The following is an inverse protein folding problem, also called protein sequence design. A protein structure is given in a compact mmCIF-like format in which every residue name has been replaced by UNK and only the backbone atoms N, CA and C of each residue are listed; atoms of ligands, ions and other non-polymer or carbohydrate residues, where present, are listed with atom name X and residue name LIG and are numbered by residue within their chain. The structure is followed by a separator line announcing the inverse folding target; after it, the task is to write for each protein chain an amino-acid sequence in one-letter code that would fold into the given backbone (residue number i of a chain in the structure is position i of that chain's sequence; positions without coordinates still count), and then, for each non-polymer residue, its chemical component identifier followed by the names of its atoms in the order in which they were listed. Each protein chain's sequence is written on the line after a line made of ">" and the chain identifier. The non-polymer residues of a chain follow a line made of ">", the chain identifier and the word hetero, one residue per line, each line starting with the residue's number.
data_IF_605301004600
#
_entry.id   IF_605301004600
#
_cell.length_a   1.000
_cell.length_b   1.000
_cell.length_c   1.000
_cell.angle_alpha   90.00
_cell.angle_beta   90.00
_cell.angle_gamma   90.00
#
_symmetry.space_group_name_H-M   'P 1'
#
loop_
_entity.id
_entity.type
_entity.pdbx_description
1 polymer ?
#
# COMPACT_ATOMS: atom_id res chain seq x y z
N UNK A 1 -18.86 -22.43 -19.05
CA UNK A 1 -18.73 -21.77 -17.55
C UNK A 1 -19.23 -20.12 -17.46
N UNK A 2 -20.76 -20.50 -16.66
CA UNK A 2 -21.31 -18.98 -16.49
C UNK A 2 -20.24 -18.12 -15.31
N UNK A 3 -20.14 -17.50 -15.65
CA UNK A 3 -20.11 -16.25 -14.70
C UNK A 3 -21.06 -16.62 -12.88
N UNK A 4 -20.61 -16.63 -12.28
CA UNK A 4 -21.31 -16.49 -11.00
C UNK A 4 -21.97 -14.82 -11.10
N UNK A 5 -22.76 -15.00 -10.03
CA UNK A 5 -23.28 -13.59 -10.05
C UNK A 5 -22.64 -12.72 -9.14
N UNK A 6 -21.72 -12.91 -8.11
CA UNK A 6 -20.83 -12.42 -7.41
C UNK A 6 -19.29 -11.39 -8.39
N UNK A 7 -19.10 -12.31 -9.21
CA UNK A 7 -17.98 -11.72 -10.02
C UNK A 7 -18.38 -10.77 -11.00
N UNK A 8 -19.86 -10.59 -11.23
CA UNK A 8 -20.66 -10.05 -12.26
C UNK A 8 -20.78 -8.24 -11.01
N UNK A 9 -20.70 -8.37 -9.94
CA UNK A 9 -21.10 -7.61 -8.90
C UNK A 9 -19.35 -6.65 -8.40
N UNK A 10 -18.90 -7.54 -9.16
CA UNK A 10 -16.85 -6.45 -8.97
C UNK A 10 -16.94 -5.63 -9.72
N UNK A 11 -16.97 -6.29 -10.93
CA UNK A 11 -17.15 -5.62 -12.28
C UNK A 11 -17.78 -4.23 -12.29
N UNK A 12 -19.04 -3.99 -11.57
CA UNK A 12 -19.91 -3.11 -11.87
C UNK A 12 -19.67 -1.80 -10.89
N UNK A 13 -18.25 -2.06 -9.85
CA UNK A 13 -18.22 -0.65 -9.25
C UNK A 13 -16.93 0.04 -9.38
N UNK A 14 -16.53 0.26 -10.77
CA UNK A 14 -15.69 1.61 -11.11
C UNK A 14 -16.13 2.91 -12.09
N UNK A 15 -18.01 3.12 -12.56
CA UNK A 15 -17.81 3.83 -12.84
C UNK A 15 -18.62 4.71 -12.07
N UNK A 16 -17.34 5.66 -11.06
CA UNK A 16 -17.35 6.53 -10.48
C UNK A 16 -19.12 7.75 -11.35
N UNK A 17 -20.26 8.52 -11.22
CA UNK A 17 -20.45 9.45 -11.66
C UNK A 17 -19.95 10.79 -11.98
N UNK A 18 -19.35 11.05 -13.11
CA UNK A 18 -18.49 12.43 -13.63
C UNK A 18 -19.52 13.51 -13.39
N UNK A 19 -19.61 14.39 -12.18
CA UNK A 19 -19.81 15.34 -11.52
C UNK A 19 -19.55 16.44 -12.97
N UNK A 20 -20.35 16.53 -14.18
CA UNK A 20 -20.18 17.74 -15.18
C UNK A 20 -20.81 18.87 -14.05
N UNK A 21 -20.33 20.25 -14.23
CA UNK A 21 -20.64 21.62 -13.73
C UNK A 21 -22.17 21.79 -13.89
N UNK A 22 -22.49 21.01 -15.10
CA UNK A 22 -23.81 21.63 -15.35
C UNK A 22 -24.99 20.84 -14.53
N UNK A 23 -24.35 19.83 -14.01
CA UNK A 23 -25.72 19.31 -13.12
C UNK A 23 -25.27 19.40 -11.65
N UNK A 24 -24.31 20.48 -11.41
CA UNK A 24 -24.33 20.89 -9.73
C UNK A 24 -24.59 21.27 -9.67
N UNK A 25 -25.73 21.74 -8.10
CA UNK A 25 -26.04 23.15 -7.78
C UNK A 25 -25.33 24.31 -7.48
N UNK A 26 -25.91 25.38 -7.42
CA UNK A 26 -25.50 27.01 -7.00
C UNK A 26 -24.77 26.11 -5.76
N UNK A 27 -24.69 26.16 -4.76
CA UNK A 27 -24.26 26.00 -3.62
C UNK A 27 -23.29 24.59 -3.24
N UNK A 28 -23.22 23.84 -4.09
CA UNK A 28 -22.19 22.37 -4.62
C UNK A 28 -21.08 23.74 -5.33
N UNK A 29 -21.09 24.16 -5.91
CA UNK A 29 -20.19 25.28 -6.87
C UNK A 29 -19.47 26.07 -6.04
N UNK A 30 -20.41 26.78 -5.03
CA UNK A 30 -19.54 27.83 -4.33
C UNK A 30 -18.64 27.20 -3.46
N UNK A 31 -19.04 25.93 -2.85
CA UNK A 31 -18.46 24.68 -1.48
C UNK A 31 -17.03 24.40 -2.19
N UNK A 32 -17.14 24.51 -3.57
CA UNK A 32 -16.03 23.98 -4.36
C UNK A 32 -14.82 24.84 -4.47
N UNK A 33 -15.98 26.06 -4.61
CA UNK A 33 -14.57 27.20 -5.27
C UNK A 33 -14.16 27.92 -3.64
N UNK A 34 -14.86 27.78 -2.67
CA UNK A 34 -14.27 28.03 -1.39
C UNK A 34 -13.06 26.64 -0.72
N UNK A 35 -13.40 25.99 -1.50
CA UNK A 35 -12.35 24.51 -0.72
C UNK A 35 -11.25 24.96 -1.42
N UNK A 36 -11.52 24.46 -2.96
CA UNK A 36 -10.39 24.92 -4.06
C UNK A 36 -9.14 25.23 -3.62
N UNK A 37 -9.72 26.49 -3.12
CA UNK A 37 -8.41 28.23 -2.48
C UNK A 37 -7.99 28.04 -1.15
N UNK A 38 -8.11 27.02 -0.40
CA UNK A 38 -7.62 26.72 0.85
C UNK A 38 -6.07 26.56 0.98
N UNK A 39 -5.41 27.22 1.57
CA UNK A 39 -4.39 27.23 1.74
C UNK A 39 -4.11 25.32 2.09
N UNK A 40 -3.07 24.38 1.52
CA UNK A 40 -2.82 23.28 2.11
C UNK A 40 -3.64 22.27 1.76
N UNK A 41 -4.71 22.85 0.72
CA UNK A 41 -5.29 21.46 0.59
C UNK A 41 -5.16 21.18 -1.10
N UNK A 42 -5.40 19.40 -0.99
CA UNK A 42 -5.06 19.04 -2.49
C UNK A 42 -6.11 19.26 -3.47
N UNK A 43 -5.76 20.08 -4.43
CA UNK A 43 -6.22 20.35 -6.29
C UNK A 43 -6.95 19.22 -6.86
N UNK A 44 -8.18 19.00 -5.90
CA UNK A 44 -9.25 17.65 -7.09
C UNK A 44 -9.95 17.98 -8.00
N UNK A 45 -10.22 17.80 -9.02
CA UNK A 45 -11.01 18.02 -10.20
C UNK A 45 -12.57 17.90 -9.65
N UNK A 46 -13.06 19.05 -10.20
CA UNK A 46 -14.90 18.82 -9.37
C UNK A 46 -15.30 17.56 -10.39
N UNK A 47 -14.77 16.80 -11.50
CA UNK A 47 -15.33 15.54 -12.12
C UNK A 47 -15.48 14.60 -11.30
N UNK A 48 -13.99 14.67 -10.21
CA UNK A 48 -13.89 13.27 -9.28
C UNK A 48 -14.10 13.85 -7.13
N UNK A 49 -15.85 14.88 -7.44
CA UNK A 49 -15.99 14.72 -5.68
C UNK A 49 -17.68 14.34 -6.15
N UNK A 50 -17.69 13.51 -5.62
CA UNK A 50 -19.31 13.28 -4.82
C UNK A 50 -19.33 14.37 -3.76
N UNK A 51 -20.61 14.70 -4.28
CA UNK A 51 -21.13 15.66 -2.91
C UNK A 51 -22.22 15.01 -2.70
N UNK A 52 -22.91 14.07 -3.04
CA UNK A 52 -24.54 13.20 -2.44
C UNK A 52 -23.68 12.13 -1.58
N UNK A 53 -22.11 12.11 -1.24
CA UNK A 53 -21.86 10.99 -0.67
C UNK A 53 -22.48 10.91 0.91
N UNK A 54 -23.64 10.23 1.31
CA UNK A 54 -23.93 9.71 2.39
C UNK A 54 -23.13 8.97 3.23
N UNK A 55 -22.30 9.49 4.29
CA UNK A 55 -21.71 8.24 5.21
C UNK A 55 -22.36 7.25 5.82
N UNK A 56 -22.66 5.74 5.21
CA UNK A 56 -23.27 5.04 5.74
C UNK A 56 -22.64 4.54 6.67
N UNK A 57 -23.28 4.33 8.28
CA UNK A 57 -21.93 3.71 9.45
C UNK A 57 -22.87 2.11 9.10
N UNK A 58 -21.55 1.04 8.81
CA UNK A 58 -22.25 -0.12 8.99
C UNK A 58 -22.43 -0.73 10.59
N UNK A 59 -23.68 -0.82 10.69
CA UNK A 59 -23.92 -0.61 12.03
C UNK A 59 -24.09 -2.30 12.58
N UNK A 60 -23.77 -3.71 11.59
CA UNK A 60 -22.74 -4.83 11.99
C UNK A 60 -21.66 -5.15 12.13
N UNK A 61 -21.12 -3.89 12.01
CA UNK A 61 -19.46 -3.97 12.08
C UNK A 61 -19.02 -3.16 13.46
N UNK A 62 -19.35 -2.58 14.38
CA UNK A 62 -19.54 -1.88 15.08
C UNK A 62 -20.01 -2.90 16.56
N UNK A 63 -19.01 -2.75 17.80
CA UNK A 63 -19.24 -3.18 19.04
C UNK A 63 -20.45 -2.97 19.69
N UNK A 64 -20.87 -4.09 20.54
CA UNK A 64 -22.09 -3.71 21.39
C UNK A 64 -22.06 -2.16 22.06
N UNK A 65 -21.26 -2.05 22.59
CA UNK A 65 -20.88 -0.66 23.21
C UNK A 65 -21.06 0.59 22.48
N UNK A 66 -20.64 0.69 21.36
CA UNK A 66 -21.05 1.40 20.08
C UNK A 66 -22.23 1.68 19.68
N UNK A 67 -23.05 0.39 19.16
CA UNK A 67 -24.41 0.19 18.88
C UNK A 67 -25.06 0.81 20.13
N UNK A 68 -25.31 0.99 21.25
CA UNK A 68 -25.77 1.41 22.51
C UNK A 68 -25.27 3.04 22.69
N UNK A 69 -24.78 3.78 22.36
CA UNK A 69 -24.50 5.08 21.97
C UNK A 69 -24.80 5.56 20.92
N UNK A 70 -24.88 5.15 20.04
CA UNK A 70 -26.01 5.28 18.99
C UNK A 70 -27.64 5.27 18.88
N UNK A 71 -27.78 4.32 20.19
CA UNK A 71 -29.16 4.11 20.26
C UNK A 71 -29.67 5.13 21.33
N UNK A 72 -29.04 5.65 22.17
CA UNK A 72 -29.32 6.79 23.63
C UNK A 72 -29.01 8.36 22.68
N UNK A 73 -29.21 8.79 21.50
CA UNK A 73 -29.45 10.22 21.08
C UNK A 73 -30.35 10.53 20.07
N UNK A 74 -31.65 9.78 20.52
CA UNK A 74 -32.54 10.34 20.00
C UNK A 74 -33.36 11.57 20.85
N UNK A 75 -32.66 12.74 21.80
CA UNK A 75 -32.98 13.79 22.34
C UNK A 75 -33.47 15.04 20.78
N UNK A 76 -34.39 15.15 20.72
CA UNK A 76 -34.64 16.58 19.97
C UNK A 76 -34.19 17.74 20.72
N UNK A 77 -33.12 18.48 20.20
CA UNK A 77 -33.36 19.74 20.36
C UNK A 77 -31.49 20.10 19.78
N UNK A 78 -31.10 20.75 18.88
CA UNK A 78 -30.34 21.73 18.42
C UNK A 78 -30.08 21.76 16.81
N UNK A 79 -30.33 22.65 16.41
CA UNK A 79 -30.12 23.41 15.08
C UNK A 79 -29.41 22.81 13.69
N UNK A 80 -29.65 23.24 12.80
CA UNK A 80 -29.34 22.31 10.96
C UNK A 80 -28.04 23.00 10.96
N UNK A 81 -26.87 22.64 11.56
CA UNK A 81 -25.90 23.02 10.81
C UNK A 81 -24.47 22.36 11.53
N UNK A 82 -23.75 21.25 10.96
CA UNK A 82 -22.56 20.31 11.17
C UNK A 82 -22.74 19.11 12.35
N UNK A 83 -22.77 18.46 10.93
CA UNK A 83 -23.29 16.53 12.12
C UNK A 83 -21.42 16.65 12.71
N UNK A 84 -22.13 16.71 14.57
CA UNK A 84 -20.75 16.03 15.25
C UNK A 84 -20.48 14.85 15.22
N UNK A 85 -19.37 14.66 14.06
CA UNK A 85 -18.52 13.63 14.19
C UNK A 85 -18.12 13.25 15.69
N UNK A 86 -18.70 12.38 16.63
CA UNK A 86 -18.38 11.88 17.79
C UNK A 86 -17.39 11.18 17.69
N UNK A 87 -16.44 11.43 17.67
CA UNK A 87 -14.58 10.56 17.74
C UNK A 87 -15.18 9.30 18.46
N UNK A 88 -15.26 8.07 17.36
CA UNK A 88 -15.58 6.52 18.32
C UNK A 88 -14.36 6.64 18.91
N UNK A 89 -13.54 6.62 20.04
CA UNK A 89 -12.34 6.19 20.47
C UNK A 89 -11.43 4.91 20.54
N UNK A 90 -10.94 4.16 19.57
CA UNK A 90 -10.45 2.78 19.96
C UNK A 90 -10.70 2.59 18.32
N UNK A 91 -10.30 2.88 17.52
CA UNK A 91 -10.56 1.89 16.00
C UNK A 91 -9.36 1.08 15.70
N UNK A 92 -8.08 0.64 16.76
CA UNK A 92 -7.29 -0.41 16.62
C UNK A 92 -7.24 -0.94 18.00
N UNK A 93 -8.07 -0.95 18.52
CA UNK A 93 -8.08 -2.00 19.65
C UNK A 93 -7.77 -3.33 19.41
N UNK A 94 -8.64 -4.21 18.93
CA UNK A 94 -8.87 -5.63 18.14
C UNK A 94 -8.03 -5.72 17.20
N UNK A 95 -7.48 -4.87 16.69
CA UNK A 95 -6.30 -4.93 15.34
C UNK A 95 -5.22 -5.80 16.28
N UNK A 96 -5.05 -5.89 17.77
CA UNK A 96 -3.98 -6.77 18.62
C UNK A 96 -4.82 -8.53 18.77
N UNK A 97 -6.20 -8.50 18.96
CA UNK A 97 -6.26 -9.43 18.83
C UNK A 97 -6.85 -10.29 17.55
N UNK A 98 -6.91 -9.97 16.61
CA UNK A 98 -6.59 -10.02 15.19
C UNK A 98 -5.62 -10.89 14.40
N UNK A 99 -4.45 -10.01 15.12
CA UNK A 99 -3.29 -10.66 15.01
C UNK A 99 -2.83 -12.08 16.16
N UNK A 100 -3.23 -12.06 17.49
CA UNK A 100 -3.44 -12.98 18.52
C UNK A 100 -4.06 -14.09 17.93
N UNK A 101 -4.90 -14.31 16.95
CA UNK A 101 -6.03 -15.53 16.96
C UNK A 101 -4.91 -15.99 15.58
N UNK A 102 -4.59 -15.32 14.69
CA UNK A 102 -3.60 -15.72 13.78
C UNK A 102 -2.44 -16.67 13.76
N UNK A 103 -2.50 -17.26 15.20
CA UNK A 103 -1.02 -17.41 15.49
C UNK A 103 -0.91 -18.85 15.43
N UNK A 104 -1.76 -19.83 15.36
CA UNK A 104 -1.77 -21.49 15.53
C UNK A 104 -1.85 -22.20 14.72
N UNK A 105 -3.49 -21.16 13.64
CA UNK A 105 -4.19 -22.27 12.12
C UNK A 105 -3.63 -21.55 11.12
N UNK A 106 -3.14 -20.71 10.91
CA UNK A 106 -2.54 -20.23 9.48
C UNK A 106 -1.40 -20.32 9.27
N UNK A 107 -0.42 -21.32 9.49
CA UNK A 107 0.66 -21.90 9.28
C UNK A 107 0.49 -23.01 8.64
N UNK A 108 -0.77 -24.09 9.18
CA UNK A 108 -1.21 -25.34 8.53
C UNK A 108 -1.42 -24.96 7.43
N UNK A 109 -2.08 -23.38 6.61
CA UNK A 109 -2.36 -23.30 5.22
C UNK A 109 -1.16 -22.83 4.37
N UNK A 110 0.02 -21.81 5.22
CA UNK A 110 1.26 -21.21 4.65
C UNK A 110 2.18 -22.33 4.37
N UNK A 111 2.71 -22.88 2.76
CA UNK A 111 3.65 -23.73 2.53
C UNK A 111 4.79 -23.37 3.03
N UNK A 112 5.56 -24.22 3.59
CA UNK A 112 7.00 -23.81 3.73
C UNK A 112 7.88 -23.64 2.64
N UNK A 113 8.42 -22.37 2.63
CA UNK A 113 9.11 -21.53 1.53
C UNK A 113 10.09 -21.92 0.95
N UNK A 114 11.12 -23.25 2.27
CA UNK A 114 12.56 -24.14 1.35
C UNK A 114 11.69 -24.74 0.66
N UNK A 115 10.47 -25.63 0.69
CA UNK A 115 9.31 -26.60 0.33
C UNK A 115 9.08 -25.86 -1.36
N UNK A 116 8.81 -24.54 -1.36
CA UNK A 116 8.22 -24.04 -2.51
C UNK A 116 9.06 -23.60 -3.13
N UNK A 117 10.30 -22.99 -2.94
CA UNK A 117 11.67 -22.56 -3.73
C UNK A 117 12.20 -23.49 -4.55
N UNK A 118 12.23 -24.99 -4.07
CA UNK A 118 13.34 -25.93 -4.52
C UNK A 118 15.01 -25.96 -4.88
N UNK A 119 15.63 -25.34 -3.97
CA UNK A 119 16.54 -25.04 -4.04
C UNK A 119 17.26 -25.70 -2.75
N UNK A 120 16.92 -26.49 -1.88
CA UNK A 120 17.46 -27.19 -0.73
C UNK A 120 16.62 -28.61 -0.95
N UNK A 121 17.53 -29.74 -1.07
CA UNK A 121 16.91 -31.08 -0.82
C UNK A 121 16.22 -30.90 0.39
N UNK A 122 16.06 -30.34 1.58
CA UNK A 122 15.24 -30.91 2.45
C UNK A 122 15.01 -29.54 3.34
N UNK A 123 13.82 -29.42 4.10
CA UNK A 123 13.81 -28.07 4.36
C UNK A 123 14.57 -28.28 5.67
N UNK A 124 15.10 -27.64 6.82
CA UNK A 124 16.13 -27.34 7.64
C UNK A 124 15.39 -27.70 9.16
N UNK A 125 14.31 -27.75 8.79
CA UNK A 125 13.30 -27.75 10.50
C UNK A 125 12.42 -29.11 10.02
N UNK A 126 12.66 -29.46 8.83
CA UNK A 126 12.21 -30.81 8.69
C UNK A 126 10.50 -31.10 9.27
N UNK A 127 10.56 -32.20 10.26
CA UNK A 127 9.02 -32.38 11.12
C UNK A 127 8.86 -31.49 11.99
N UNK A 128 10.14 -30.37 13.01
CA UNK A 128 9.42 -29.17 13.36
C UNK A 128 9.20 -28.20 12.75
N UNK A 129 8.78 -28.45 11.24
CA UNK A 129 8.44 -26.97 10.66
C UNK A 129 6.91 -26.67 11.20
N UNK A 130 6.85 -25.45 11.20
CA UNK A 130 6.11 -24.71 11.38
C UNK A 130 4.48 -24.49 10.24
N UNK A 131 5.25 -24.71 8.86
CA UNK A 131 4.84 -24.16 7.60
C UNK A 131 4.35 -25.75 7.15
N UNK A 132 3.06 -25.79 6.39
CA UNK A 132 2.91 -27.08 5.56
C UNK A 132 4.09 -27.48 4.32
N UNK A 133 4.19 -28.89 4.29
CA UNK A 133 4.78 -29.52 3.29
C UNK A 133 4.03 -29.94 2.60
N UNK A 134 3.02 -29.77 2.67
CA UNK A 134 1.95 -30.63 2.30
C UNK A 134 1.58 -30.13 0.16
N UNK A 135 2.14 -30.23 -0.72
CA UNK A 135 2.38 -30.04 -1.98
C UNK A 135 0.89 -30.10 -2.57
N UNK A 136 0.33 -31.25 -2.69
CA UNK A 136 -0.41 -31.99 -3.30
C UNK A 136 -1.92 -30.87 -2.80
N UNK A 137 -1.68 -31.06 -1.62
CA UNK A 137 -3.24 -30.55 -0.87
C UNK A 137 -2.96 -28.99 -1.37
N UNK A 138 -1.86 -28.44 -1.21
CA UNK A 138 -2.42 -27.15 -2.19
C UNK A 138 -2.53 -27.10 -3.25
N UNK A 139 -2.14 -27.74 -4.40
CA UNK A 139 -3.08 -27.87 -5.44
C UNK A 139 -3.98 -27.63 -6.16
N UNK A 140 -4.95 -28.41 -5.04
CA UNK A 140 -6.27 -28.71 -5.29
C UNK A 140 -6.74 -27.82 -4.43
N UNK A 141 -6.58 -27.07 -3.88
CA UNK A 141 -7.15 -25.69 -3.17
C UNK A 141 -6.71 -23.89 -3.96
N UNK A 142 -5.76 -24.57 -5.06
CA UNK A 142 -5.35 -23.27 -5.93
C UNK A 142 -6.03 -22.96 -6.75
N UNK A 143 -6.31 -21.73 -6.79
CA UNK A 143 -7.22 -21.03 -7.81
C UNK A 143 -6.26 -21.51 -9.45
N UNK A 144 -6.91 -21.68 -10.47
CA UNK A 144 -6.54 -21.45 -11.77
C UNK A 144 -5.50 -20.41 -12.10
N UNK A 145 -4.64 -20.53 -13.04
CA UNK A 145 -3.49 -19.94 -13.50
C UNK A 145 -4.09 -18.41 -14.36
N UNK A 146 -3.87 -17.29 -13.70
CA UNK A 146 -4.28 -15.66 -14.61
C UNK A 146 -3.98 -15.74 -16.23
N UNK A 147 -2.61 -16.22 -16.55
CA UNK A 147 -2.66 -16.60 -18.03
C UNK A 147 -1.48 -18.00 -18.31
N UNK A 148 -1.44 -18.29 -19.75
CA UNK A 148 0.27 -19.24 -20.01
C UNK A 148 1.19 -18.54 -20.02
N UNK A 149 2.11 -19.04 -19.00
CA UNK A 149 3.46 -18.73 -18.96
C UNK A 149 3.88 -17.65 -17.71
N UNK A 150 4.72 -17.87 -17.23
CA UNK A 150 5.62 -16.98 -16.43
C UNK A 150 6.88 -16.62 -16.46
N UNK A 151 6.68 -15.20 -16.98
CA UNK A 151 7.93 -14.36 -17.16
C UNK A 151 9.24 -14.46 -16.61
N UNK A 152 9.28 -14.74 -15.07
CA UNK A 152 10.42 -15.17 -14.21
C UNK A 152 10.56 -16.51 -14.73
N UNK A 153 10.13 -17.84 -15.45
CA UNK A 153 10.48 -18.90 -15.70
C UNK A 153 11.11 -18.73 -16.88
N UNK A 154 10.45 -18.04 -17.90
CA UNK A 154 10.53 -17.75 -18.79
C UNK A 154 12.29 -17.49 -19.16
N UNK A 155 12.54 -16.26 -18.48
CA UNK A 155 13.64 -15.59 -18.79
C UNK A 155 14.58 -16.25 -17.73
N UNK A 156 14.64 -16.91 -16.33
CA UNK A 156 15.69 -17.27 -15.61
C UNK A 156 15.92 -18.09 -15.55
N UNK A 157 14.97 -19.76 -16.14
CA UNK A 157 14.35 -20.53 -16.12
C UNK A 157 13.98 -21.06 -14.65
N UNK A 158 13.86 -20.48 -13.78
CA UNK A 158 13.41 -20.52 -12.54
C UNK A 158 12.87 -19.35 -12.23
N UNK A 159 11.30 -19.92 -11.28
CA UNK A 159 10.92 -19.06 -10.40
C UNK A 159 11.19 -18.59 -9.00
N UNK A 160 11.47 -17.87 -8.00
CA UNK A 160 11.58 -17.89 -7.03
C UNK A 160 10.63 -18.49 -6.35
N UNK A 161 8.85 -18.33 -6.76
CA UNK A 161 7.72 -18.44 -5.80
C UNK A 161 7.26 -19.73 -6.10
N UNK A 162 7.90 -20.46 -7.11
CA UNK A 162 7.57 -22.06 -7.08
C UNK A 162 5.96 -22.20 -7.34
N UNK A 163 5.66 -23.00 -6.91
CA UNK A 163 4.11 -23.08 -6.67
C UNK A 163 3.32 -21.87 -6.03
N UNK A 164 3.68 -21.18 -5.31
CA UNK A 164 3.23 -19.83 -4.99
C UNK A 164 2.81 -18.83 -6.06
N UNK A 165 3.63 -18.71 -7.07
CA UNK A 165 3.47 -18.17 -8.55
C UNK A 165 1.99 -18.20 -8.96
N UNK A 166 1.51 -17.08 -9.37
CA UNK A 166 0.56 -17.31 -10.19
C UNK A 166 0.30 -18.00 -11.52
N UNK A 167 1.49 -17.80 -11.89
CA UNK A 167 1.82 -18.76 -13.22
C UNK A 167 2.56 -20.32 -13.24
N UNK A 168 2.33 -20.74 -12.03
CA UNK A 168 3.06 -22.18 -11.61
C UNK A 168 2.73 -23.21 -12.72
N UNK A 169 1.51 -23.33 -13.34
CA UNK A 169 1.21 -24.53 -14.14
C UNK A 169 2.36 -24.80 -15.37
N UNK A 170 3.28 -23.43 -15.59
CA UNK A 170 4.19 -23.37 -16.56
C UNK A 170 5.82 -24.00 -16.21
N UNK A 171 5.39 -24.03 -14.93
CA UNK A 171 7.14 -24.36 -14.23
C UNK A 171 6.93 -25.23 -12.79
N UNK A 172 5.83 -25.81 -12.71
CA UNK A 172 5.91 -26.68 -11.60
C UNK A 172 5.81 -28.48 -12.35
N UNK A 173 6.39 -29.10 -12.10
CA UNK A 173 6.03 -30.94 -11.57
C UNK A 173 4.63 -31.19 -11.22
N UNK A 174 3.59 -31.49 -12.23
CA UNK A 174 2.46 -31.59 -12.29
C UNK A 174 2.02 -32.29 -11.48
N UNK A 175 3.41 -33.41 -11.28
CA UNK A 175 3.01 -34.94 -10.05
C UNK A 175 3.54 -34.50 -8.78
N UNK A 176 4.56 -34.08 -8.79
CA UNK A 176 5.35 -33.99 -7.05
C UNK A 176 5.03 -32.19 -6.91
N UNK A 177 4.73 -31.17 -7.43
CA UNK A 177 4.22 -29.47 -7.03
C UNK A 177 5.58 -28.98 -7.07
N UNK A 178 6.78 -29.73 -6.94
CA UNK A 178 8.12 -28.70 -6.72
C UNK A 178 8.45 -28.04 -8.45
N UNK A 179 9.14 -26.97 -7.86
CA UNK A 179 9.81 -26.29 -8.80
C UNK A 179 10.53 -26.98 -9.86
N UNK A 180 10.60 -26.39 -11.45
CA UNK A 180 11.19 -26.99 -12.36
C UNK A 180 12.06 -25.98 -12.27
N UNK A 181 13.69 -26.38 -12.85
CA UNK A 181 14.66 -25.62 -13.27
C UNK A 181 14.96 -25.64 -14.57
N UNK A 182 14.69 -24.71 -15.52
CA UNK A 182 15.50 -24.99 -17.17
C UNK A 182 16.93 -24.83 -16.88
N UNK A 183 17.64 -25.70 -17.14
CA UNK A 183 19.59 -25.50 -17.36
C UNK A 183 19.30 -24.35 -18.52
N UNK A 184 19.05 -24.82 -19.41
CA UNK A 184 19.18 -23.74 -20.85
C UNK A 184 18.73 -22.00 -20.54
N UNK A 185 19.07 -21.44 -19.47
CA UNK A 185 18.69 -20.01 -19.45
C UNK A 185 19.91 -19.37 -19.15
N UNK A 186 20.34 -18.45 -19.40
CA UNK A 186 21.61 -17.66 -19.71
C UNK A 186 21.72 -16.75 -18.77
N UNK A 187 20.60 -16.58 -18.53
CA UNK A 187 20.49 -14.94 -17.05
C UNK A 187 20.02 -15.67 -15.84
N UNK A 188 21.10 -15.29 -15.77
CA UNK A 188 21.04 -15.23 -13.93
C UNK A 188 20.63 -14.07 -13.05
N UNK A 189 19.55 -14.30 -12.24
CA UNK A 189 18.91 -13.55 -11.32
C UNK A 189 19.64 -12.49 -10.85
N UNK A 190 20.11 -11.06 -11.23
CA UNK A 190 21.34 -10.37 -10.19
C UNK A 190 19.97 -9.99 -9.58
N UNK A 191 20.81 -10.01 -8.24
CA UNK A 191 20.44 -9.46 -7.13
C UNK A 191 20.47 -7.90 -6.88
N UNK A 192 19.70 -7.57 -6.51
CA UNK A 192 19.40 -5.93 -6.51
C UNK A 192 20.39 -5.60 -5.35
N UNK A 193 21.26 -4.56 -5.97
CA UNK A 193 22.16 -4.01 -5.71
C UNK A 193 22.22 -3.14 -3.91
N UNK A 194 20.82 -3.15 -3.97
CA UNK A 194 20.74 -2.55 -2.32
C UNK A 194 20.17 -2.92 -1.20
N UNK A 195 20.54 -4.19 -1.16
CA UNK A 195 20.50 -4.99 -0.16
C UNK A 195 21.35 -5.05 1.03
N UNK A 196 20.48 -4.52 1.88
CA UNK A 196 21.37 -4.39 3.34
C UNK A 196 21.06 -6.01 4.00
N UNK A 197 22.25 -6.53 4.79
CA UNK A 197 22.03 -7.57 5.23
C UNK A 197 20.97 -7.36 6.74
N UNK A 198 20.36 -8.34 6.75
CA UNK A 198 19.72 -8.63 8.67
C UNK A 198 20.10 -8.01 9.42
N UNK A 199 21.30 -8.26 10.15
CA UNK A 199 21.62 -7.10 10.98
C UNK A 199 22.05 -6.11 11.13
N UNK A 200 22.44 -5.82 9.81
CA UNK A 200 22.50 -3.82 9.58
C UNK A 200 21.09 -3.83 10.00
N UNK A 201 20.42 -3.82 9.17
CA UNK A 201 18.55 -3.52 9.14
C UNK A 201 18.15 -3.82 10.78
N UNK A 202 18.34 -4.80 11.58
CA UNK A 202 18.31 -4.66 12.94
C UNK A 202 19.04 -3.80 13.62
N UNK A 203 20.09 -3.54 14.21
CA UNK A 203 20.87 -2.54 14.58
C UNK A 203 20.72 -1.03 14.02
N UNK A 204 20.59 -0.75 12.75
CA UNK A 204 19.87 0.21 12.61
C UNK A 204 18.55 0.93 12.89
N UNK A 205 17.36 -0.24 12.99
CA UNK A 205 15.82 0.40 13.61
C UNK A 205 16.24 0.27 15.11
N UNK A 206 17.15 -0.46 15.70
CA UNK A 206 17.55 -0.21 17.34
C UNK A 206 18.59 0.92 17.66
N UNK A 207 19.31 1.56 16.98
CA UNK A 207 19.98 2.71 16.77
C UNK A 207 21.41 2.14 17.67
N UNK A 208 21.90 0.70 17.47
CA UNK A 208 22.56 0.25 17.98
C UNK A 208 23.66 0.25 16.87
N UNK A 209 23.65 1.14 16.15
CA UNK A 209 24.95 0.73 14.81
C UNK A 209 25.94 1.75 15.13
N UNK A 210 27.42 2.03 14.74
CA UNK A 210 27.98 2.83 15.03
C UNK A 210 27.51 3.98 13.88
N UNK A 211 27.55 5.25 14.85
CA UNK A 211 27.26 6.23 13.78
C UNK A 211 28.63 7.39 13.98
N UNK A 212 29.68 7.02 14.82
CA UNK A 212 30.96 7.64 14.46
C UNK A 212 31.31 8.61 13.48
N UNK A 213 31.29 7.73 12.24
CA UNK A 213 31.89 8.49 11.26
C UNK A 213 30.40 9.96 10.41
N UNK A 214 29.12 8.54 10.33
CA UNK A 214 28.30 9.66 9.98
C UNK A 214 27.99 11.02 11.06
N UNK A 215 28.24 10.99 12.08
CA UNK A 215 28.14 12.00 12.99
C UNK A 215 29.22 13.09 12.58
N UNK A 216 30.17 12.24 12.63
CA UNK A 216 31.69 13.51 11.89
C UNK A 216 31.33 14.28 10.95
N UNK A 217 30.93 13.82 9.87
CA UNK A 217 30.52 14.34 8.48
C UNK A 217 29.45 15.28 8.65
N UNK A 218 28.38 14.51 9.54
CA UNK A 218 27.18 15.29 10.05
C UNK A 218 27.58 16.58 10.33
N UNK A 219 28.39 17.28 11.32
CA UNK A 219 29.12 17.95 11.92
C UNK A 219 29.97 18.83 10.99
N UNK A 220 30.93 18.35 10.11
CA UNK A 220 31.11 18.91 9.32
C UNK A 220 30.14 19.58 7.98
N UNK A 221 29.68 19.11 7.71
CA UNK A 221 28.55 19.68 6.47
C UNK A 221 27.68 20.70 7.43
N UNK A 222 27.29 20.41 8.45
CA UNK A 222 26.36 21.37 9.20
C UNK A 222 27.33 23.11 9.32
N UNK A 223 28.67 22.62 9.97
CA UNK A 223 29.25 23.72 10.01
C UNK A 223 29.65 24.22 8.55
N UNK A 224 29.64 23.74 7.66
CA UNK A 224 29.41 24.58 6.52
C UNK A 224 28.47 25.10 5.69
N UNK A 225 26.96 24.37 6.46
CA UNK A 225 25.66 25.18 5.57
C UNK A 225 25.53 26.30 6.77
N UNK A 226 26.14 26.29 8.28
CA UNK A 226 26.00 27.66 8.67
C UNK A 226 26.59 28.96 8.50
N UNK A 227 27.94 28.22 8.13
CA UNK A 227 28.86 29.44 7.19
C UNK A 227 28.12 30.20 6.36
N UNK A 228 27.50 29.34 5.51
CA UNK A 228 27.13 29.34 4.11
C UNK A 228 25.83 30.75 4.40
N UNK A 229 25.29 29.54 5.48
CA UNK A 229 23.85 30.83 5.43
C UNK A 229 24.23 32.33 6.59
N UNK A 230 25.66 32.14 7.45
CA UNK A 230 25.90 33.25 7.84
C UNK A 230 26.34 34.31 6.43
N UNK A 231 27.25 34.17 5.61
CA UNK A 231 27.65 34.57 5.03
C UNK A 231 26.47 35.42 4.07
N UNK A 232 25.32 34.66 3.55
CA UNK A 232 24.05 34.86 2.91
C UNK A 232 23.12 35.97 3.69
N UNK A 233 23.71 35.81 5.09
CA UNK A 233 23.12 36.93 5.97
C UNK A 233 23.72 38.38 6.19
N UNK A 234 25.10 38.58 5.66
CA UNK A 234 25.86 39.63 5.79
C UNK A 234 25.82 39.84 4.91
N UNK A 235 25.68 39.38 4.02
CA UNK A 235 25.91 39.65 2.43
C UNK A 235 24.61 39.28 1.56
N UNK A 236 23.57 39.76 1.63
CA UNK A 236 21.98 39.84 0.71
C UNK A 236 22.39 39.75 -0.42
N UNK A 237 21.41 38.99 -1.31
CA UNK A 237 21.84 39.09 -2.93
C UNK A 237 21.14 40.42 -3.06
N UNK A 238 21.70 41.22 -4.15
CA UNK A 238 20.93 42.35 -4.24
C UNK A 238 19.47 41.99 -5.68
N UNK A 239 18.84 42.54 -4.65
CA UNK A 239 17.50 42.19 -5.36
C UNK A 239 17.45 43.05 -7.02
N UNK A 240 17.69 41.62 -7.70
CA UNK A 240 17.55 41.95 -9.12
C UNK A 240 16.09 41.95 -8.96
N UNK A 241 15.75 43.25 -9.66
CA UNK A 241 14.63 43.94 -9.80
C UNK A 241 14.32 42.83 -11.17
N UNK A 242 13.36 42.15 -10.62
CA UNK A 242 12.81 41.45 -11.95
C UNK A 242 11.62 42.47 -12.71
N UNK A 243 11.86 43.25 -13.44
CA UNK A 243 11.03 44.12 -14.24
C UNK A 243 10.44 43.10 -14.77
N UNK A 244 8.71 43.36 -14.64
CA UNK A 244 7.38 42.63 -14.92
C UNK A 244 7.20 43.09 -16.41
N UNK A 245 7.84 43.12 -17.20
CA UNK A 245 7.69 43.07 -18.72
C UNK A 245 6.31 42.63 -19.38
N UNK A 246 5.38 43.17 -18.97
CA UNK A 246 3.94 43.31 -19.14
C UNK A 246 4.15 43.97 -20.71
N UNK A 247 4.42 43.06 -21.96
CA UNK A 247 3.51 43.79 -22.93
C UNK A 247 2.94 42.29 -23.79
N UNK A 248 2.14 41.97 -23.23
CA UNK A 248 1.28 41.00 -24.44
C UNK A 248 -0.02 42.25 -24.77
N UNK A 249 0.79 42.90 -25.91
CA UNK A 249 -0.15 43.64 -26.98
C UNK A 249 -1.26 42.65 -27.89
N UNK A 250 -2.20 42.50 -28.02
CA UNK A 250 -2.91 41.75 -28.61
C UNK A 250 -2.36 41.97 -29.84
N UNK A 251 -2.88 41.35 -30.70
CA UNK A 251 -2.92 41.33 -32.31
C UNK A 251 -3.62 40.27 -32.76
N UNK A 252 -4.91 40.11 -33.47
CA UNK A 252 -5.33 39.42 -34.39
C UNK A 252 -5.70 37.88 -33.78
#
# INVERSE_FOLDING_TARGET
>A
MSLTEEDSHRLQQTSHPINERSNLTEQQLTKYEAWKNQAGMAQIKLEFIDFDHEVKLSMEHLSEADKKLIGETKDETKNPGEPKKKKFRGQNQKHLEINARSSSNINDHQLCYFVVRGGLEKCPYQSNCKHSHDLTNYLSRRSEDLRQGCYMFDVYGQCPYGILCRFSQSHIDPITGHNIINPGSNQKYLEAMNKYPGLLKHLLRRKKYDYNVADRLVKMANKQITKANIAKRNNPPEVEEKHHDDTDVGEK
#
